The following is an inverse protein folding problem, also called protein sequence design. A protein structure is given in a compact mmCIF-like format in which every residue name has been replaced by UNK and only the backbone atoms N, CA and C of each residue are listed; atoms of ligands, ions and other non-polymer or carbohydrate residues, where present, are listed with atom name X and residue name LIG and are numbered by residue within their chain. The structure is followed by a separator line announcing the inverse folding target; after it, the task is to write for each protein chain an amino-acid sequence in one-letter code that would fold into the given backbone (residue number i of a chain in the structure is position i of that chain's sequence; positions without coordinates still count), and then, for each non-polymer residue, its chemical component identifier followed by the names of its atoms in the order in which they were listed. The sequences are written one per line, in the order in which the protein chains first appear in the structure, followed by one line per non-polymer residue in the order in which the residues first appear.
data_IF_056798113908
#
_entry.id   IF_056798113908
#
_cell.length_a   1.000
_cell.length_b   1.000
_cell.length_c   1.000
_cell.angle_alpha   90.00
_cell.angle_beta   90.00
_cell.angle_gamma   90.00
#
_symmetry.space_group_name_H-M   'P 1'
#
loop_
_entity.id
_entity.type
_entity.pdbx_description
1 polymer ?
#
# COMPACT_ATOMS: atom_id res chain seq x y z
N UNK A 1 -33.29 17.63 -19.73
CA UNK A 1 -32.71 19.29 -19.38
C UNK A 1 -31.23 18.73 -19.89
N UNK A 2 -30.86 18.90 -21.23
CA UNK A 2 -29.77 17.72 -21.72
C UNK A 2 -28.40 18.73 -22.05
N UNK A 3 -27.46 18.46 -21.12
CA UNK A 3 -26.15 18.84 -20.64
C UNK A 3 -25.43 18.42 -21.81
N UNK A 4 -24.65 19.06 -22.99
CA UNK A 4 -24.06 18.63 -24.22
C UNK A 4 -22.45 18.21 -23.34
N UNK A 5 -21.74 17.18 -23.19
CA UNK A 5 -20.69 16.94 -22.83
C UNK A 5 -19.88 16.64 -24.36
N UNK A 6 -19.10 16.98 -24.71
CA UNK A 6 -18.33 16.82 -26.28
C UNK A 6 -17.56 17.83 -25.93
N UNK A 7 -15.79 17.50 -25.61
CA UNK A 7 -14.64 18.60 -25.65
C UNK A 7 -14.02 16.99 -24.64
N UNK A 8 -13.32 15.56 -25.04
CA UNK A 8 -12.28 15.08 -24.74
C UNK A 8 -11.30 15.46 -25.87
N UNK A 9 -9.84 15.34 -25.15
CA UNK A 9 -9.11 14.99 -25.69
C UNK A 9 -8.29 16.32 -26.28
N UNK A 10 -7.20 17.12 -26.17
CA UNK A 10 -6.32 17.34 -25.87
C UNK A 10 -6.09 18.59 -24.80
N UNK A 11 -4.65 18.77 -24.10
CA UNK A 11 -4.40 20.07 -23.01
C UNK A 11 -4.64 19.47 -21.80
N UNK A 12 -4.55 18.59 -21.40
CA UNK A 12 -3.81 18.85 -19.64
C UNK A 12 -2.93 18.89 -19.54
N UNK A 13 -2.25 19.98 -19.70
CA UNK A 13 -1.13 21.01 -18.96
C UNK A 13 -1.99 22.05 -18.37
N UNK A 14 -1.01 21.73 -17.57
CA UNK A 14 -1.40 22.86 -16.12
C UNK A 14 -2.31 23.48 -15.70
N UNK A 15 -3.57 22.42 -14.69
CA UNK A 15 -4.89 23.24 -13.89
C UNK A 15 -4.56 22.35 -12.38
N UNK A 16 -3.67 21.62 -11.91
CA UNK A 16 -3.51 21.40 -10.65
C UNK A 16 -2.53 23.01 -10.07
N UNK A 17 -2.79 23.47 -9.33
CA UNK A 17 -1.50 24.46 -8.72
C UNK A 17 -0.46 23.28 -8.72
N UNK A 18 0.71 23.53 -8.53
CA UNK A 18 2.20 22.88 -8.58
C UNK A 18 2.13 22.85 -7.15
N UNK A 19 1.72 21.59 -6.20
CA UNK A 19 2.11 21.48 -5.03
C UNK A 19 4.00 21.20 -5.00
N UNK A 20 4.16 22.41 -5.02
CA UNK A 20 6.08 22.43 -4.46
C UNK A 20 6.47 22.57 -2.64
N UNK A 21 7.24 21.98 -2.25
CA UNK A 21 7.55 22.01 -1.11
C UNK A 21 8.77 22.45 -1.17
N UNK A 22 8.65 22.87 0.09
CA UNK A 22 10.58 23.22 1.11
C UNK A 22 10.97 22.14 1.08
N UNK A 23 12.39 22.07 1.00
CA UNK A 23 13.64 20.97 1.55
C UNK A 23 12.84 20.30 2.65
N UNK A 24 12.45 21.31 3.93
CA UNK A 24 12.27 21.28 4.88
C UNK A 24 10.79 20.66 5.11
N UNK A 25 9.64 20.77 4.37
CA UNK A 25 8.60 20.11 4.37
C UNK A 25 8.85 18.66 3.77
N UNK A 26 9.92 18.56 2.84
CA UNK A 26 10.20 16.99 2.42
C UNK A 26 10.77 16.29 3.60
N UNK A 27 11.54 16.96 4.38
CA UNK A 27 12.52 16.07 5.12
C UNK A 27 11.43 15.99 6.30
N UNK A 28 10.16 16.72 6.89
CA UNK A 28 9.69 16.74 7.77
C UNK A 28 8.70 15.33 7.16
N UNK A 29 8.12 15.19 5.65
CA UNK A 29 7.52 14.05 5.34
C UNK A 29 7.95 12.90 5.01
N UNK A 30 9.23 12.69 5.03
CA UNK A 30 10.36 11.85 5.29
C UNK A 30 10.00 11.37 6.73
N UNK A 31 10.78 12.04 7.17
CA UNK A 31 10.74 11.36 8.93
C UNK A 31 9.51 11.15 9.49
N UNK A 32 8.60 11.94 9.35
CA UNK A 32 7.13 11.45 9.62
C UNK A 32 7.12 10.07 9.23
N UNK A 33 7.09 9.54 7.89
CA UNK A 33 7.26 8.15 7.24
C UNK A 33 7.93 7.32 7.79
N UNK A 34 9.03 7.95 8.09
CA UNK A 34 10.40 6.94 8.48
C UNK A 34 9.78 6.21 10.02
N UNK A 35 9.02 7.41 10.44
CA UNK A 35 8.51 7.57 12.09
C UNK A 35 7.14 6.58 12.27
N UNK A 36 6.06 6.71 11.08
CA UNK A 36 5.52 6.18 10.69
C UNK A 36 5.53 4.37 10.37
N UNK A 37 6.18 4.22 9.69
CA UNK A 37 6.93 2.96 9.35
C UNK A 37 7.96 1.66 10.36
N UNK A 38 7.73 2.23 11.34
CA UNK A 38 8.25 1.84 12.30
C UNK A 38 7.41 0.85 13.34
N UNK A 39 7.73 -0.33 13.85
CA UNK A 39 7.52 -0.94 14.99
C UNK A 39 7.62 -0.33 16.10
N UNK A 40 5.86 -0.55 16.18
CA UNK A 40 5.32 0.60 17.48
C UNK A 40 5.55 -0.50 19.01
N UNK A 41 5.24 0.35 20.06
CA UNK A 41 5.57 -0.40 21.73
C UNK A 41 3.70 -0.52 21.57
N UNK A 42 2.87 -0.26 20.85
CA UNK A 42 1.73 -0.37 21.01
C UNK A 42 1.08 -1.81 21.21
N UNK A 43 0.95 -2.31 22.74
CA UNK A 43 0.47 -3.70 23.33
C UNK A 43 -0.79 -3.90 23.26
N UNK A 44 -1.69 -4.19 21.60
CA UNK A 44 -2.80 -4.40 21.97
C UNK A 44 -3.06 -5.89 22.82
N UNK A 45 -4.08 -5.67 23.67
CA UNK A 45 -4.96 -6.45 24.71
C UNK A 45 -5.53 -7.30 23.73
N UNK A 46 -6.09 -7.18 22.35
CA UNK A 46 -6.73 -8.10 22.31
C UNK A 46 -6.64 -8.16 20.61
N UNK A 47 -6.46 -9.42 19.76
CA UNK A 47 -6.17 -8.86 18.43
C UNK A 47 -7.37 -9.79 17.99
N UNK A 48 -8.28 -9.16 16.96
CA UNK A 48 -9.52 -10.10 16.71
C UNK A 48 -9.64 -9.96 14.99
N UNK A 49 -9.66 -11.52 14.39
CA UNK A 49 -10.04 -11.65 13.04
C UNK A 49 -11.32 -11.79 13.20
N UNK A 50 -11.63 -11.30 11.52
CA UNK A 50 -12.73 -11.90 10.71
C UNK A 50 -12.76 -12.20 9.38
N UNK A 51 -12.65 -13.33 8.79
CA UNK A 51 -12.23 -13.99 7.87
C UNK A 51 -13.74 -14.46 6.66
N UNK A 52 -13.55 -13.76 5.70
CA UNK A 52 -14.71 -13.67 4.87
C UNK A 52 -14.17 -14.20 3.86
N UNK A 53 -15.35 -15.37 3.13
CA UNK A 53 -15.30 -16.10 1.95
C UNK A 53 -16.40 -16.21 1.47
N UNK A 54 -16.35 -16.08 -0.01
CA UNK A 54 -17.71 -16.63 -0.67
C UNK A 54 -17.62 -18.30 -0.37
N UNK A 55 -19.09 -18.93 -0.56
CA UNK A 55 -19.08 -20.42 -0.23
C UNK A 55 -18.70 -21.18 -1.90
N UNK A 56 -19.31 -20.17 -3.01
CA UNK A 56 -18.46 -20.73 -4.14
C UNK A 56 -16.63 -20.42 -4.81
N UNK A 57 -16.48 -19.81 -3.87
CA UNK A 57 -14.45 -19.74 -3.91
C UNK A 57 -14.12 -21.13 -4.25
N UNK A 58 -14.55 -21.97 -4.02
CA UNK A 58 -13.87 -23.56 -3.91
C UNK A 58 -13.17 -24.08 -2.85
N UNK A 59 -12.55 -25.52 -2.60
CA UNK A 59 -12.10 -26.21 -1.48
C UNK A 59 -10.54 -25.22 -1.27
N UNK A 60 -9.44 -25.19 -2.54
CA UNK A 60 -8.28 -24.37 -2.39
C UNK A 60 -8.30 -22.61 -1.58
N UNK A 61 -9.53 -22.32 -1.66
CA UNK A 61 -9.51 -20.84 -0.49
C UNK A 61 -9.91 -21.18 0.09
N UNK A 62 -10.94 -22.36 0.74
CA UNK A 62 -10.93 -22.27 1.95
C UNK A 62 -9.57 -23.18 2.77
N UNK A 63 -8.94 -23.98 1.94
CA UNK A 63 -8.28 -24.62 2.78
C UNK A 63 -6.97 -23.26 3.09
N UNK A 64 -6.43 -22.40 2.09
CA UNK A 64 -5.80 -21.53 2.29
C UNK A 64 -6.35 -20.10 3.28
N UNK A 65 -7.33 -20.19 3.45
CA UNK A 65 -8.25 -19.10 4.51
C UNK A 65 -7.78 -20.05 5.98
N UNK A 66 -8.25 -21.13 6.19
CA UNK A 66 -8.04 -21.90 7.33
C UNK A 66 -6.54 -22.16 7.73
N UNK A 67 -5.75 -22.41 6.96
CA UNK A 67 -4.04 -22.36 6.96
C UNK A 67 -3.55 -20.92 7.82
N UNK A 68 -4.14 -19.94 7.46
CA UNK A 68 -3.74 -18.51 7.62
C UNK A 68 -4.63 -18.44 8.80
N UNK A 69 -5.48 -18.46 9.12
CA UNK A 69 -5.88 -18.44 10.23
C UNK A 69 -5.41 -19.44 11.63
N UNK A 70 -5.20 -20.37 10.85
CA UNK A 70 -3.81 -21.48 11.72
C UNK A 70 -2.99 -20.39 12.63
N UNK A 71 -2.32 -20.08 11.16
CA UNK A 71 -0.95 -19.52 11.59
C UNK A 71 -1.13 -18.13 12.74
N UNK A 72 -2.30 -17.68 12.35
CA UNK A 72 -2.49 -16.21 13.37
C UNK A 72 -2.77 -16.69 14.59
N UNK A 73 -3.79 -17.94 14.72
CA UNK A 73 -4.18 -18.13 16.26
C UNK A 73 -2.78 -18.75 16.90
N UNK A 74 -1.84 -19.89 16.47
CA UNK A 74 -0.98 -20.58 16.94
C UNK A 74 0.44 -19.81 17.03
N UNK A 75 0.69 -19.08 15.84
CA UNK A 75 2.21 -18.03 16.29
C UNK A 75 1.65 -16.79 17.14
N UNK A 76 0.34 -15.95 16.53
CA UNK A 76 0.58 -14.63 17.05
C UNK A 76 -0.79 -14.69 18.21
N UNK A 77 -1.41 -15.98 18.68
CA UNK A 77 -1.81 -15.74 19.55
C UNK A 77 -3.16 -15.15 19.30
N UNK A 78 -3.74 -14.67 17.94
CA UNK A 78 -5.20 -13.91 18.17
C UNK A 78 -6.04 -14.79 18.00
N UNK A 79 -7.14 -13.93 18.19
CA UNK A 79 -8.58 -14.72 18.12
C UNK A 79 -8.89 -14.57 16.45
N UNK A 80 -9.69 -16.22 16.18
CA UNK A 80 -9.78 -15.66 14.81
C UNK A 80 -11.40 -16.20 14.21
N UNK A 81 -12.06 -15.51 14.09
CA UNK A 81 -13.55 -15.83 13.60
C UNK A 81 -13.64 -15.94 11.46
N UNK A 82 -14.18 -17.22 11.41
CA UNK A 82 -14.28 -17.29 9.66
C UNK A 82 -15.94 -17.53 9.45
N UNK A 83 -16.24 -16.52 8.47
CA UNK A 83 -17.58 -16.32 7.95
C UNK A 83 -17.58 -16.92 6.51
N UNK A 84 -18.50 -17.79 5.95
CA UNK A 84 -18.80 -18.35 4.46
C UNK A 84 -20.09 -17.44 4.21
N UNK A 85 -19.92 -16.63 3.10
CA UNK A 85 -21.11 -15.90 2.42
C UNK A 85 -21.85 -16.87 1.76
N UNK A 86 -22.85 -17.29 1.91
CA UNK A 86 -23.87 -18.36 0.94
C UNK A 86 -23.56 -18.51 -0.31
N UNK A 87 -24.54 -18.81 -1.68
CA UNK A 87 -24.16 -18.68 -2.71
C UNK A 87 -25.70 -18.03 -2.89
N UNK A 88 -26.10 -17.11 -3.78
CA UNK A 88 -27.34 -16.51 -3.91
C UNK A 88 -27.90 -15.39 -2.99
N UNK A 89 -26.68 -15.82 -2.42
CA UNK A 89 -27.30 -14.20 -1.16
C UNK A 89 -27.35 -12.63 -2.23
N UNK A 90 -28.47 -12.31 -2.21
CA UNK A 90 -28.60 -11.18 -2.57
C UNK A 90 -28.47 -9.50 -1.72
N UNK A 91 -28.24 -9.77 -0.46
CA UNK A 91 -27.87 -8.21 0.20
C UNK A 91 -26.99 -8.08 0.64
N UNK A 92 -25.94 -6.97 0.06
CA UNK A 92 -25.12 -6.42 1.08
C UNK A 92 -25.45 -6.47 2.30
N UNK A 93 -26.70 -5.82 3.07
CA UNK A 93 -27.34 -5.23 4.55
C UNK A 93 -26.68 -6.77 5.69
N UNK A 94 -26.93 -8.17 5.23
CA UNK A 94 -26.91 -9.14 5.78
C UNK A 94 -25.51 -9.07 6.49
N UNK A 95 -24.71 -9.48 5.06
CA UNK A 95 -23.41 -9.33 5.47
C UNK A 95 -22.38 -8.00 6.16
N UNK A 96 -22.90 -7.04 5.89
CA UNK A 96 -22.87 -5.91 6.59
C UNK A 96 -23.30 -6.09 8.20
N UNK A 97 -24.78 -6.49 8.24
CA UNK A 97 -24.85 -6.71 9.81
C UNK A 97 -24.12 -7.63 10.62
N UNK A 98 -23.61 -8.87 9.75
CA UNK A 98 -22.60 -9.77 10.48
C UNK A 98 -21.00 -9.53 10.62
N UNK A 99 -20.36 -8.01 9.85
CA UNK A 99 -19.62 -7.54 10.34
C UNK A 99 -19.75 -6.66 11.34
N UNK A 100 -21.10 -5.61 12.04
CA UNK A 100 -21.25 -5.21 12.45
C UNK A 100 -21.63 -5.45 13.82
N UNK A 101 -22.35 -7.02 13.95
CA UNK A 101 -22.38 -7.47 14.93
C UNK A 101 -21.49 -8.19 15.62
N UNK A 102 -19.96 -8.29 14.45
CA UNK A 102 -19.17 -8.97 15.00
C UNK A 102 -18.28 -7.90 15.77
N UNK A 103 -18.23 -6.32 14.43
CA UNK A 103 -17.47 -5.54 15.14
C UNK A 103 -17.54 -4.52 16.19
N UNK A 104 -18.93 -4.36 16.64
CA UNK A 104 -19.15 -3.61 17.86
C UNK A 104 -18.66 -4.04 19.12
N UNK A 105 -19.13 -5.21 19.50
CA UNK A 105 -19.04 -6.06 20.73
C UNK A 105 -17.20 -5.74 20.86
N UNK A 106 -16.38 -5.22 20.18
CA UNK A 106 -15.17 -4.98 19.70
C UNK A 106 -14.31 -4.08 19.93
N UNK A 107 -15.23 -3.15 19.32
CA UNK A 107 -14.68 -1.22 19.45
C UNK A 107 -14.31 -1.47 21.33
N UNK A 108 -12.37 -1.07 21.02
CA UNK A 108 -11.65 -1.11 22.12
C UNK A 108 -10.90 -0.03 21.86
N UNK A 109 -10.41 1.13 22.80
CA UNK A 109 -8.76 1.72 22.59
C UNK A 109 -7.54 0.45 21.94
N UNK A 110 -7.94 -0.64 22.79
CA UNK A 110 -6.44 -1.29 22.84
C UNK A 110 -6.89 -2.95 22.06
N UNK A 111 -7.52 -2.42 21.32
CA UNK A 111 -8.16 -3.90 20.42
C UNK A 111 -7.29 -2.95 18.85
N UNK A 112 -6.91 -4.21 18.23
CA UNK A 112 -6.93 -4.05 16.83
C UNK A 112 -7.86 -5.64 15.99
N UNK A 113 -9.03 -5.07 15.46
CA UNK A 113 -9.65 -5.61 14.14
C UNK A 113 -9.10 -5.78 13.12
N UNK A 114 -9.11 -6.95 12.68
CA UNK A 114 -8.22 -7.38 11.34
C UNK A 114 -9.37 -8.08 10.32
N UNK A 115 -9.55 -7.64 9.51
CA UNK A 115 -10.51 -8.21 8.56
C UNK A 115 -9.88 -8.60 7.43
N UNK A 116 -10.27 -10.36 6.78
CA UNK A 116 -9.65 -10.61 5.91
C UNK A 116 -10.65 -10.75 4.93
N UNK A 117 -9.90 -10.67 3.63
CA UNK A 117 -11.27 -11.33 2.60
C UNK A 117 -10.38 -12.56 1.82
N UNK A 118 -10.86 -13.31 1.17
CA UNK A 118 -10.08 -14.04 0.58
C UNK A 118 -11.29 -14.79 -0.11
N UNK A 119 -10.66 -14.50 -1.48
CA UNK A 119 -12.06 -15.33 -2.65
C UNK A 119 -11.22 -14.94 -4.26
N UNK A 120 -11.97 -15.43 -5.49
CA UNK A 120 -11.87 -15.36 -6.81
C UNK A 120 -12.74 -15.01 -7.36
N UNK A 121 -12.84 -13.70 -7.47
CA UNK A 121 -13.78 -13.01 -8.61
C UNK A 121 -13.51 -12.58 -10.09
N UNK A 122 -14.05 -13.38 -10.86
CA UNK A 122 -13.88 -12.65 -12.48
C UNK A 122 -14.72 -11.42 -12.35
N UNK A 123 -14.76 -10.43 -12.99
CA UNK A 123 -15.50 -9.16 -13.51
C UNK A 123 -15.59 -10.15 -15.08
N UNK A 124 -17.33 -10.05 -15.37
CA UNK A 124 -17.96 -10.48 -16.72
C UNK A 124 -18.04 -9.41 -16.75
N UNK A 125 -17.21 -8.39 -17.43
CA UNK A 125 -17.41 -6.98 -18.43
C UNK A 125 -16.16 -6.70 -18.80
N UNK A 126 -15.70 -5.58 -19.91
CA UNK A 126 -15.26 -5.06 -21.25
C UNK A 126 -14.35 -3.74 -20.14
N UNK A 127 -13.21 -4.68 -19.99
CA UNK A 127 -12.39 -3.48 -18.87
C UNK A 127 -11.90 -3.15 -20.39
N UNK A 128 -11.63 -1.78 -20.53
CA UNK A 128 -11.41 -0.08 -20.81
C UNK A 128 -10.26 0.26 -20.29
N UNK A 129 -8.85 0.06 -20.99
CA UNK A 129 -7.50 0.47 -20.00
C UNK A 129 -7.19 1.80 -20.11
N UNK A 130 -7.77 2.47 -20.36
CA UNK A 130 -7.95 4.18 -19.98
C UNK A 130 -8.55 4.32 -19.00
N UNK A 131 -7.79 5.19 -17.75
CA UNK A 131 -8.22 5.89 -17.26
C UNK A 131 -8.47 5.77 -15.12
N UNK A 132 -7.93 6.25 -14.77
CA UNK A 132 -8.18 6.58 -12.98
C UNK A 132 -9.97 6.77 -12.99
N UNK A 133 -10.13 5.65 -12.76
CA UNK A 133 -11.61 5.68 -12.67
C UNK A 133 -12.08 5.61 -10.85
N UNK A 134 -12.09 7.28 -10.21
CA UNK A 134 -13.20 7.25 -9.12
C UNK A 134 -13.81 6.26 -8.80
N UNK A 135 -14.04 5.38 -7.61
CA UNK A 135 -14.86 4.83 -7.20
C UNK A 135 -16.36 4.85 -7.45
N UNK A 136 -16.87 5.81 -8.20
CA UNK A 136 -18.93 5.99 -8.20
C UNK A 136 -19.49 5.36 -9.61
N UNK A 137 -19.10 3.95 -10.57
CA UNK A 137 -19.06 3.28 -11.41
C UNK A 137 -18.93 2.14 -11.28
N UNK A 138 -18.98 1.02 -10.51
CA UNK A 138 -19.39 0.14 -9.96
C UNK A 138 -19.91 -0.37 -8.50
N UNK A 139 -21.69 -0.62 -8.86
CA UNK A 139 -23.01 -0.86 -8.34
C UNK A 139 -23.16 -2.33 -8.24
N UNK A 140 -22.74 -3.31 -9.53
CA UNK A 140 -23.97 -4.05 -10.08
C UNK A 140 -23.03 -5.44 -10.23
N UNK A 141 -22.57 -5.77 -9.84
CA UNK A 141 -21.29 -7.34 -10.09
C UNK A 141 -21.03 -8.27 -8.77
N UNK A 142 -20.84 -7.73 -7.46
CA UNK A 142 -20.17 -8.54 -6.39
C UNK A 142 -21.64 -8.05 -5.40
N UNK A 143 -21.87 -9.51 -4.78
CA UNK A 143 -23.18 -9.23 -3.70
C UNK A 143 -22.53 -8.54 -2.42
N UNK A 144 -21.04 -8.93 -2.77
CA UNK A 144 -20.64 -8.33 -1.18
C UNK A 144 -19.51 -7.27 -1.91
N UNK A 145 -19.39 -5.42 -0.72
CA UNK A 145 -18.78 -4.77 -1.59
C UNK A 145 -16.99 -4.74 -0.74
N UNK A 146 -15.97 -5.25 -1.04
CA UNK A 146 -14.93 -5.04 -0.02
C UNK A 146 -14.92 -3.66 0.62
N UNK A 147 -15.68 -2.61 0.84
CA UNK A 147 -15.59 -1.71 1.09
C UNK A 147 -16.22 -1.56 2.63
N UNK A 148 -17.10 -2.63 2.84
CA UNK A 148 -18.34 -3.30 3.90
C UNK A 148 -17.11 -2.93 5.21
N UNK A 149 -15.81 -3.69 5.34
CA UNK A 149 -15.07 -3.80 6.69
C UNK A 149 -14.48 -1.98 6.74
N UNK A 150 -14.43 -1.07 5.57
CA UNK A 150 -14.35 0.37 5.98
C UNK A 150 -15.01 0.84 7.02
N UNK A 151 -16.27 0.65 6.60
CA UNK A 151 -17.46 1.66 7.59
C UNK A 151 -17.41 1.59 9.15
N UNK A 152 -16.81 -0.18 9.22
CA UNK A 152 -16.75 -0.51 10.54
C UNK A 152 -15.33 0.15 11.34
N UNK A 153 -14.30 0.71 10.42
CA UNK A 153 -12.88 0.84 10.63
C UNK A 153 -13.12 2.10 11.55
N UNK A 154 -14.25 2.94 11.47
CA UNK A 154 -14.08 4.45 12.24
C UNK A 154 -14.85 4.45 14.29
N UNK A 155 -14.87 2.69 14.11
CA UNK A 155 -14.86 2.34 15.60
C UNK A 155 -13.42 2.64 16.58
N UNK A 156 -13.58 2.43 17.77
CA UNK A 156 -13.01 2.97 18.85
C UNK A 156 -11.14 1.76 18.33
N UNK A 157 -10.56 2.02 18.36
CA UNK A 157 -9.09 0.71 18.38
C UNK A 157 -8.78 1.47 17.08
N UNK A 158 -7.82 0.17 16.37
CA UNK A 158 -7.36 0.14 15.28
C UNK A 158 -7.66 -1.17 14.40
N UNK A 159 -7.78 -0.80 12.58
CA UNK A 159 -8.36 -1.68 11.96
C UNK A 159 -7.28 -1.93 10.87
N UNK A 160 -6.91 -2.95 10.32
CA UNK A 160 -6.63 -3.64 9.14
C UNK A 160 -7.51 -4.47 8.78
N UNK A 161 -7.16 -3.91 7.04
CA UNK A 161 -7.78 -4.86 5.97
C UNK A 161 -7.11 -5.69 5.19
N UNK A 162 -6.79 -7.00 5.16
CA UNK A 162 -6.72 -7.76 4.44
C UNK A 162 -7.09 -8.26 3.16
N UNK A 163 -7.23 -8.16 1.84
CA UNK A 163 -7.97 -7.81 1.07
C UNK A 163 -7.69 -8.78 -0.27
N UNK A 164 -7.81 -9.99 -0.79
CA UNK A 164 -7.29 -11.16 -1.85
C UNK A 164 -8.27 -10.59 -2.90
N UNK A 165 -8.32 -9.75 -3.80
CA UNK A 165 -10.10 -9.38 -4.53
C UNK A 165 -9.08 -9.03 -5.85
N UNK A 166 -9.73 -9.37 -6.78
CA UNK A 166 -9.94 -9.72 -8.39
C UNK A 166 -9.70 -8.35 -8.64
N UNK A 167 -10.76 -7.00 -8.23
CA UNK A 167 -11.74 -6.31 -8.99
C UNK A 167 -11.81 -4.90 -8.78
N UNK A 168 -10.86 -4.41 -7.98
CA UNK A 168 -10.34 -3.21 -8.24
C UNK A 168 -9.35 -2.38 -7.11
N UNK A 169 -8.96 -1.57 -7.20
CA UNK A 169 -8.19 -0.78 -5.71
C UNK A 169 -8.86 -0.70 -5.07
N UNK A 170 -8.61 -1.30 -3.95
CA UNK A 170 -9.74 -0.18 -2.62
C UNK A 170 -9.04 1.31 -2.39
N UNK A 171 -9.58 2.03 -2.59
CA UNK A 171 -9.39 3.47 -1.79
C UNK A 171 -9.63 3.92 -0.96
N UNK A 172 -9.28 3.63 0.43
CA UNK A 172 -9.99 4.44 1.37
C UNK A 172 -9.65 5.87 1.39
N UNK A 173 -10.77 6.58 1.54
CA UNK A 173 -10.77 8.12 1.59
C UNK A 173 -10.81 9.00 2.87
N UNK A 174 -10.25 9.18 3.44
CA UNK A 174 -9.63 10.24 4.85
C UNK A 174 -9.69 8.89 5.60
N UNK A 175 -10.26 9.20 7.32
CA UNK A 175 -10.04 8.35 8.31
C UNK A 175 -10.00 6.87 7.87
N UNK A 176 -9.27 5.78 8.13
CA UNK A 176 -9.71 4.84 7.68
C UNK A 176 -9.13 3.58 8.24
N UNK A 177 -9.16 2.48 8.03
CA UNK A 177 -8.24 1.21 8.35
C UNK A 177 -6.88 1.29 7.47
N UNK A 178 -5.97 0.88 7.52
CA UNK A 178 -4.95 0.42 6.96
C UNK A 178 -5.35 -0.86 6.03
N UNK A 179 -4.78 -0.80 4.79
CA UNK A 179 -5.36 -1.68 3.94
C UNK A 179 -4.32 -2.22 3.19
N UNK A 180 -4.15 -3.50 2.90
CA UNK A 180 -2.98 -4.43 1.84
C UNK A 180 -4.07 -5.25 1.11
N UNK A 181 -4.14 -5.05 0.27
CA UNK A 181 -4.73 -5.48 -0.99
C UNK A 181 -4.28 -6.00 -2.21
N UNK A 182 -4.28 -7.30 -2.98
CA UNK A 182 -4.31 -7.42 -4.35
C UNK A 182 -5.03 -6.90 -5.38
N UNK A 183 -5.09 -6.93 -6.36
CA UNK A 183 -5.87 -6.43 -7.53
C UNK A 183 -5.21 -7.18 -8.79
N UNK A 184 -5.94 -7.75 -9.83
CA UNK A 184 -5.23 -8.01 -10.87
C UNK A 184 -6.34 -7.03 -12.30
N UNK A 185 -5.48 -6.62 -12.43
CA UNK A 185 -5.25 -5.66 -13.96
C UNK A 185 -5.16 -7.06 -15.06
N UNK A 186 -6.27 -7.43 -15.79
CA UNK A 186 -5.87 -8.02 -17.21
C UNK A 186 -5.18 -9.05 -17.27
N UNK A 187 -5.50 -10.26 -16.21
CA UNK A 187 -5.14 -11.58 -16.51
C UNK A 187 -6.67 -12.17 -16.98
N UNK A 188 -6.08 -12.74 -18.00
CA UNK A 188 -7.46 -13.84 -18.63
C UNK A 188 -7.71 -15.03 -18.40
N UNK A 189 -8.07 -15.54 -17.22
CA UNK A 189 -7.12 -17.12 -16.98
C UNK A 189 -7.61 -17.03 -15.36
N UNK A 190 -8.30 -17.99 -15.04
CA UNK A 190 -8.76 -18.93 -13.58
C UNK A 190 -7.30 -18.82 -13.07
N UNK A 191 -7.37 -17.54 -11.76
CA UNK A 191 -6.40 -17.75 -10.97
C UNK A 191 -6.08 -19.35 -10.07
N UNK A 192 -4.86 -19.67 -10.71
CA UNK A 192 -4.93 -21.34 -9.68
C UNK A 192 -4.89 -20.76 -8.39
N UNK A 193 -5.42 -21.29 -7.40
CA UNK A 193 -5.31 -21.37 -6.07
C UNK A 193 -3.80 -21.13 -5.43
N UNK A 194 -3.08 -21.40 -5.98
CA UNK A 194 -1.55 -20.79 -5.58
C UNK A 194 -0.53 -19.55 -5.93
N UNK A 195 -1.86 -18.75 -6.22
CA UNK A 195 -0.92 -17.39 -6.90
C UNK A 195 -1.77 -16.01 -6.30
N UNK A 196 -2.45 -16.12 -5.39
CA UNK A 196 -3.39 -14.93 -4.88
C UNK A 196 -2.76 -14.53 -3.53
N UNK A 197 -3.18 -12.90 -2.87
CA UNK A 197 -2.48 -12.41 -2.07
C UNK A 197 -2.21 -13.30 -0.57
N UNK A 198 -3.47 -13.95 -0.25
CA UNK A 198 -3.48 -14.95 0.64
C UNK A 198 -2.02 -15.73 0.97
N UNK A 199 -1.83 -16.78 -0.56
CA UNK A 199 -0.64 -17.25 -0.29
C UNK A 199 0.54 -16.76 0.08
N UNK A 200 0.52 -15.47 -0.51
CA UNK A 200 2.00 -14.27 -0.45
C UNK A 200 2.17 -14.21 1.06
N UNK A 201 0.50 -13.72 1.80
CA UNK A 201 0.51 -13.64 3.36
C UNK A 201 1.18 -14.66 3.89
N UNK A 202 0.61 -15.91 3.76
CA UNK A 202 1.14 -17.07 4.80
C UNK A 202 2.53 -17.33 4.35
N UNK A 203 3.20 -17.13 3.34
CA UNK A 203 4.71 -17.13 2.97
C UNK A 203 5.66 -16.51 3.98
N UNK A 204 4.95 -14.95 3.82
CA UNK A 204 5.59 -13.87 3.98
C UNK A 204 5.52 -14.18 6.09
N UNK A 205 4.34 -14.41 6.21
CA UNK A 205 4.18 -14.34 8.05
C UNK A 205 5.11 -15.65 8.31
N UNK A 206 4.89 -17.08 7.55
CA UNK A 206 5.46 -17.97 8.49
C UNK A 206 7.41 -17.34 8.63
N UNK A 207 7.91 -16.90 7.24
CA UNK A 207 9.57 -16.86 7.12
C UNK A 207 9.59 -15.72 8.09
N UNK A 208 8.25 -15.02 8.34
CA UNK A 208 8.81 -13.77 9.28
C UNK A 208 8.90 -14.62 11.37
N UNK A 209 8.12 -15.74 11.09
CA UNK A 209 8.44 -16.46 12.75
C UNK A 209 8.33 -15.74 13.57
N UNK A 210 6.60 -15.10 13.46
CA UNK A 210 6.57 -13.58 14.86
C UNK A 210 7.40 -12.78 14.85
N UNK A 211 7.91 -12.60 14.51
CA UNK A 211 8.84 -11.76 14.72
C UNK A 211 7.98 -10.19 14.18
N UNK A 212 7.97 -8.98 15.20
CA UNK A 212 6.83 -7.69 15.06
C UNK A 212 7.28 -7.63 13.30
N UNK A 213 6.35 -7.05 12.47
CA UNK A 213 6.19 -6.33 11.57
C UNK A 213 5.55 -5.58 11.28
N UNK A 214 5.69 -4.33 10.97
CA UNK A 214 4.55 -3.55 10.29
C UNK A 214 3.74 -3.85 9.02
N UNK A 215 2.60 -3.53 8.87
CA UNK A 215 1.72 -3.66 7.90
C UNK A 215 2.44 -3.08 6.56
N UNK A 216 3.39 -2.08 6.55
CA UNK A 216 3.97 -0.99 5.89
C UNK A 216 5.46 -2.33 5.23
N UNK A 217 5.93 -3.43 6.18
CA UNK A 217 7.07 -3.75 5.81
C UNK A 217 6.74 -5.25 5.34
N UNK A 218 5.37 -5.67 6.03
CA UNK A 218 4.97 -6.48 5.42
C UNK A 218 4.56 -6.39 4.05
N UNK A 219 4.29 -5.26 3.50
CA UNK A 219 3.17 -5.01 1.85
C UNK A 219 4.65 -5.32 1.37
N UNK A 220 5.76 -4.24 1.89
CA UNK A 220 7.36 -4.40 1.17
C UNK A 220 8.05 -5.93 0.71
N UNK A 221 7.23 -6.82 1.75
CA UNK A 221 7.93 -8.36 1.75
C UNK A 221 7.11 -8.96 0.32
N UNK A 222 6.11 -8.81 0.46
CA UNK A 222 4.74 -9.36 -0.52
C UNK A 222 5.13 -8.71 -1.80
N UNK A 223 5.27 -7.53 -1.89
CA UNK A 223 5.98 -6.74 -3.04
C UNK A 223 7.03 -7.81 -3.55
N UNK A 224 7.76 -7.96 -2.84
CA UNK A 224 9.39 -8.52 -3.37
C UNK A 224 8.93 -10.37 -3.86
N UNK A 225 8.59 -10.63 -2.93
CA UNK A 225 8.14 -11.78 -3.02
C UNK A 225 7.41 -12.42 -4.58
N UNK A 226 6.30 -11.42 -4.69
CA UNK A 226 5.21 -11.37 -5.47
C UNK A 226 6.07 -10.75 -7.00
N UNK A 227 6.83 -10.21 -6.96
CA UNK A 227 8.32 -9.92 -7.96
C UNK A 227 9.24 -10.77 -8.80
N UNK A 228 9.08 -12.00 -7.18
CA UNK A 228 10.16 -13.44 -7.56
C UNK A 228 9.61 -14.71 -8.03
N UNK A 229 8.45 -14.60 -7.82
CA UNK A 229 7.67 -15.47 -8.36
C UNK A 229 6.30 -15.05 -9.78
N UNK A 230 5.99 -16.07 -10.78
CA UNK A 230 5.43 -15.93 -11.52
C UNK A 230 3.88 -14.81 -11.18
N UNK A 231 3.44 -14.39 -9.76
CA UNK A 231 2.80 -14.05 -9.30
C UNK A 231 2.47 -12.76 -9.74
N UNK A 232 1.16 -12.24 -11.16
CA UNK A 232 0.98 -10.98 -11.27
C UNK A 232 -0.33 -10.79 -10.75
N UNK A 233 0.05 -10.34 -9.01
CA UNK A 233 -1.11 -9.67 -8.29
C UNK A 233 -0.50 -8.09 -8.36
N UNK A 234 -1.23 -7.19 -8.35
CA UNK A 234 -1.06 -5.60 -8.14
C UNK A 234 -1.27 -5.37 -6.99
N UNK A 235 -0.49 -5.72 -5.57
CA UNK A 235 -0.34 -5.08 -4.63
C UNK A 235 -0.36 -3.93 -3.95
N UNK A 236 -1.14 -3.68 -3.44
CA UNK A 236 -1.29 -1.98 -2.63
C UNK A 236 -1.22 -2.35 -1.43
N UNK A 237 -0.70 -1.23 -1.16
CA UNK A 237 -0.66 -0.56 0.54
C UNK A 237 -1.26 0.94 0.46
N UNK A 238 -2.47 0.97 1.71
CA UNK A 238 -3.19 2.57 1.55
C UNK A 238 -3.05 2.45 3.60
N UNK A 239 -2.01 3.39 3.84
CA UNK A 239 -1.83 3.65 5.27
C UNK A 239 -3.23 4.32 5.90
N UNK A 240 -3.26 4.31 6.71
CA UNK A 240 -4.04 5.62 7.82
C UNK A 240 -3.29 6.86 7.98
N UNK A 241 -3.59 7.59 7.01
CA UNK A 241 -3.11 9.07 6.78
C UNK A 241 -2.17 9.30 8.29
N UNK A 242 -2.79 9.39 9.41
CA UNK A 242 -2.54 10.06 10.66
C UNK A 242 -2.06 9.08 11.64
N UNK A 243 -2.06 7.99 11.08
CA UNK A 243 -1.18 6.89 12.55
C UNK A 243 -0.20 5.95 11.81
N UNK A 244 0.81 5.35 12.59
CA UNK A 244 1.59 4.68 12.41
C UNK A 244 0.98 3.65 11.95
N UNK A 245 1.88 2.74 11.08
CA UNK A 245 1.33 1.77 10.40
C UNK A 245 1.04 0.51 11.49
N UNK A 246 0.30 -0.48 11.36
CA UNK A 246 -0.07 -1.82 12.51
C UNK A 246 1.16 -2.88 12.78
N UNK A 247 1.55 -2.52 13.60
CA UNK A 247 2.35 -3.66 14.16
C UNK A 247 1.46 -5.09 14.66
N UNK A 248 2.00 -6.44 13.62
CA UNK A 248 1.68 -7.29 13.69
C UNK A 248 2.90 -8.08 14.91
N UNK A 249 2.26 -8.78 15.83
CA UNK A 249 3.39 -9.30 16.65
C UNK A 249 2.33 -10.36 17.53
N UNK A 250 2.97 -11.40 18.22
CA UNK A 250 2.14 -11.94 18.99
C UNK A 250 2.11 -11.40 20.31
N UNK A 251 1.47 -11.46 20.35
CA UNK A 251 0.21 -10.94 22.31
C UNK A 251 1.47 -11.57 22.95
N UNK A 252 1.52 -12.47 23.79
CA UNK A 252 2.51 -12.97 24.27
C UNK A 252 4.30 -12.33 24.43
N UNK A 253 4.66 -11.28 23.43
CA UNK A 253 6.01 -11.59 23.05
C UNK A 253 6.51 -9.70 23.42
N UNK A 254 6.79 -9.26 24.23
CA UNK A 254 7.55 -8.13 24.64
C UNK A 254 8.57 -7.64 23.62
N UNK A 255 9.34 -8.46 22.95
CA UNK A 255 10.58 -8.42 22.12
C UNK A 255 10.56 -7.98 20.93
N UNK A 256 10.69 -6.90 21.14
CA UNK A 256 10.45 -5.50 19.94
C UNK A 256 11.54 -5.96 18.75
N UNK A 257 12.31 -7.08 19.09
CA UNK A 257 13.56 -6.68 17.49
C UNK A 257 13.04 -6.74 16.55
N UNK A 258 13.08 -5.67 16.23
CA UNK A 258 12.68 -5.29 14.59
C UNK A 258 13.22 -6.63 13.24
N UNK A 259 12.35 -6.58 12.13
CA UNK A 259 12.66 -7.90 11.33
C UNK A 259 13.58 -6.64 10.75
N UNK A 260 14.62 -7.08 9.62
CA UNK A 260 15.46 -6.16 9.03
C UNK A 260 14.43 -5.65 7.54
N UNK A 261 14.16 -4.32 7.43
CA UNK A 261 13.89 -3.82 6.36
C UNK A 261 13.88 -4.15 5.38
N UNK A 262 12.92 -4.30 3.90
CA UNK A 262 13.01 -5.31 2.68
C UNK A 262 14.48 -4.26 1.60
N UNK A 263 15.13 -4.82 0.85
CA UNK A 263 15.92 -4.25 -0.15
C UNK A 263 15.37 -3.71 -1.22
N UNK A 264 13.87 -3.70 -1.42
CA UNK A 264 12.45 -3.04 -2.27
C UNK A 264 12.65 -1.80 -2.20
N UNK A 265 13.37 -0.72 -3.31
CA UNK A 265 13.59 0.94 -3.45
C UNK A 265 12.35 1.50 -4.11
N UNK A 266 11.87 2.44 -4.23
CA UNK A 266 11.30 3.46 -5.07
C UNK A 266 12.01 4.71 -4.92
N UNK A 267 12.26 5.07 -6.57
CA UNK A 267 12.63 6.03 -7.14
C UNK A 267 11.68 6.63 -7.54
N UNK A 268 11.27 7.99 -6.74
CA UNK A 268 10.53 8.98 -7.08
C UNK A 268 10.86 10.25 -7.18
N UNK A 269 10.24 11.39 -7.69
CA UNK A 269 10.74 12.87 -7.87
C UNK A 269 9.86 13.45 -7.11
N UNK A 270 10.46 14.87 -6.64
CA UNK A 270 9.74 15.98 -6.62
C UNK A 270 10.47 17.24 -6.68
N UNK A 271 8.79 18.21 -6.87
CA UNK A 271 9.21 19.57 -6.92
C UNK A 271 9.61 20.67 -6.04
N UNK A 272 10.77 21.16 -5.68
CA UNK A 272 10.89 22.23 -4.70
C UNK A 272 11.15 22.98 -4.97
N UNK A 273 10.18 24.47 -4.49
CA UNK A 273 10.12 25.49 -4.58
C UNK A 273 12.10 26.28 -4.14
N UNK A 274 12.75 26.26 -3.30
CA UNK A 274 14.05 26.55 -3.50
C UNK A 274 14.75 26.61 -4.30
N UNK A 275 15.76 27.91 -4.41
CA UNK A 275 17.28 27.80 -5.23
C UNK A 275 17.86 26.94 -4.38
N UNK A 276 17.80 25.45 -5.04
CA UNK A 276 18.82 24.46 -4.29
C UNK A 276 19.92 23.92 -5.26
N UNK A 277 20.92 24.39 -4.54
CA UNK A 277 22.55 23.99 -5.01
C UNK A 277 23.21 22.94 -4.42
N UNK A 278 23.56 22.72 -4.52
CA UNK A 278 24.82 21.24 -4.31
C UNK A 278 25.11 20.96 -2.80
N UNK A 279 25.27 22.47 -2.32
CA UNK A 279 25.78 22.57 -0.90
C UNK A 279 24.62 22.68 0.21
N UNK A 280 23.59 23.01 -0.44
CA UNK A 280 21.97 22.69 0.64
C UNK A 280 21.79 21.65 0.28
N UNK A 281 21.78 20.96 -1.27
CA UNK A 281 21.58 19.05 -0.84
C UNK A 281 22.30 18.47 -0.03
N UNK A 282 23.67 18.51 -0.19
CA UNK A 282 24.34 18.17 1.09
C UNK A 282 24.47 18.32 2.53
N UNK A 283 24.19 19.24 3.08
CA UNK A 283 23.78 19.81 4.13
C UNK A 283 21.97 19.34 4.56
N UNK A 284 21.09 19.51 3.73
CA UNK A 284 19.45 18.77 4.21
C UNK A 284 20.00 17.15 3.84
N UNK A 285 20.79 16.19 3.03
CA UNK A 285 20.95 15.22 3.34
C UNK A 285 21.98 14.94 4.57
N UNK A 286 22.76 15.41 5.48
CA UNK A 286 23.27 15.57 6.51
C UNK A 286 22.40 15.84 7.51
N UNK A 287 21.46 16.77 7.47
CA UNK A 287 20.25 17.29 8.55
C UNK A 287 19.29 16.02 8.31
N UNK A 288 18.73 15.14 7.34
CA UNK A 288 17.62 14.19 7.29
C UNK A 288 18.37 13.09 7.95
N UNK A 289 19.54 12.37 7.65
CA UNK A 289 20.15 11.58 8.18
C UNK A 289 20.66 11.80 9.51
N UNK A 290 20.64 13.38 9.81
CA UNK A 290 20.90 13.35 11.68
C UNK A 290 19.58 13.55 12.38
N UNK A 291 18.37 13.41 11.93
CA UNK A 291 17.02 13.38 12.35
C UNK A 291 16.32 12.13 12.72
N UNK A 292 16.81 11.33 11.21
CA UNK A 292 16.26 9.59 11.58
C UNK A 292 17.05 8.82 12.65
N UNK A 293 16.61 8.42 13.34
CA UNK A 293 17.69 7.82 14.55
C UNK A 293 18.30 6.52 13.75
N UNK A 294 19.45 6.65 14.88
CA UNK A 294 20.71 5.59 14.15
C UNK A 294 19.99 4.00 14.10
N UNK A 295 19.07 3.41 14.76
CA UNK A 295 18.62 2.41 14.56
C UNK A 295 17.42 2.08 13.23
N UNK A 296 16.95 3.44 12.52
CA UNK A 296 16.57 3.38 10.96
C UNK A 296 17.31 4.03 9.74
N UNK A 297 18.60 4.48 10.74
CA UNK A 297 19.85 4.44 9.81
C UNK A 297 19.80 3.47 8.68
N UNK A 298 19.72 2.49 8.56
CA UNK A 298 19.23 1.11 7.46
C UNK A 298 17.83 1.36 6.53
N UNK A 299 17.32 2.61 6.48
CA UNK A 299 16.58 3.34 5.36
C UNK A 299 17.42 3.89 4.42
N UNK A 300 17.62 3.11 3.50
CA UNK A 300 18.17 3.54 2.32
C UNK A 300 17.54 4.63 1.35
N UNK A 301 17.87 5.83 2.26
CA UNK A 301 17.26 7.17 1.52
C UNK A 301 18.05 7.77 0.93
N UNK A 302 18.09 8.26 -0.17
CA UNK A 302 19.37 8.58 -1.05
C UNK A 302 18.97 9.65 -1.57
N UNK A 303 19.41 10.95 -1.69
CA UNK A 303 19.16 12.19 -3.14
C UNK A 303 20.15 11.43 -4.07
N UNK A 304 19.64 10.50 -5.29
CA UNK A 304 19.85 10.35 -6.30
C UNK A 304 20.52 11.45 -7.69
N UNK A 305 19.48 12.55 -7.76
CA UNK A 305 20.13 13.41 -8.38
C UNK A 305 19.55 14.57 -8.38
N UNK A 306 20.15 16.20 -8.75
CA UNK A 306 18.93 17.32 -8.54
C UNK A 306 19.02 18.04 -10.29
N UNK A 307 17.83 18.87 -10.58
CA UNK A 307 18.11 18.81 -11.68
C UNK A 307 17.32 20.66 -11.29
N UNK A 308 18.09 21.47 -11.73
CA UNK A 308 17.68 23.27 -12.05
C UNK A 308 16.37 23.27 -12.90
N UNK A 309 15.19 23.73 -12.65
CA UNK A 309 14.17 24.02 -13.68
C UNK A 309 14.19 25.75 -14.03
N UNK A 310 14.76 26.53 -15.33
CA UNK A 310 14.82 27.69 -15.07
C UNK A 310 14.84 28.17 -13.97
N UNK A 311 15.43 28.45 -13.20
CA UNK A 311 16.03 29.18 -11.82
C UNK A 311 14.93 29.46 -10.95
N UNK A 312 13.26 28.80 -11.20
CA UNK A 312 12.19 29.06 -10.59
C UNK A 312 12.10 27.99 -9.21
N UNK A 313 12.23 26.83 -9.35
CA UNK A 313 12.51 25.49 -9.33
C UNK A 313 13.05 24.30 -9.36
N UNK A 314 13.70 23.65 -8.56
CA UNK A 314 14.34 22.11 -8.66
C UNK A 314 13.33 21.17 -8.67
N UNK A 315 14.12 19.90 -9.08
CA UNK A 315 13.78 18.64 -9.17
C UNK A 315 14.43 17.90 -8.68
N UNK A 316 14.26 17.29 -7.11
CA UNK A 316 14.71 16.13 -6.65
C UNK A 316 14.61 14.58 -6.67
N UNK A 317 15.35 13.79 -7.21
CA UNK A 317 15.40 12.30 -7.48
C UNK A 317 15.84 11.30 -6.08
N UNK A 318 14.81 10.93 -5.53
CA UNK A 318 15.11 10.41 -3.96
C UNK A 318 14.99 8.44 -4.42
N UNK A 319 15.64 8.24 -3.79
CA UNK A 319 15.20 6.84 -3.43
C UNK A 319 15.08 6.63 -2.28
N UNK A 320 14.31 5.76 -1.40
CA UNK A 320 13.53 5.26 -0.39
C UNK A 320 13.09 3.95 -0.27
N UNK A 321 13.08 2.90 0.65
CA UNK A 321 12.72 1.76 1.29
C UNK A 321 10.95 1.72 0.47
N UNK A 322 10.39 0.91 0.56
CA UNK A 322 8.72 0.65 -0.73
C UNK A 322 8.01 1.09 1.23
N UNK A 323 8.41 0.47 1.79
CA UNK A 323 7.86 0.77 3.44
C UNK A 323 7.66 1.83 3.89
N UNK A 324 9.12 3.08 3.72
CA UNK A 324 8.40 4.16 3.69
C UNK A 324 8.22 5.39 2.88
N UNK A 325 7.92 4.89 1.46
CA UNK A 325 7.28 4.75 0.16
C UNK A 325 5.70 5.62 0.41
N UNK A 326 5.11 4.02 0.43
CA UNK A 326 3.99 3.99 1.23
C UNK A 326 3.33 4.63 2.09
N UNK A 327 4.10 5.29 3.06
CA UNK A 327 4.23 6.02 4.05
C UNK A 327 3.84 7.75 4.16
N UNK A 328 4.49 8.15 3.16
CA UNK A 328 4.07 8.98 2.18
C UNK A 328 3.17 9.59 2.50
N UNK A 329 2.91 11.32 2.95
CA UNK A 329 1.66 11.34 2.52
C UNK A 329 0.89 11.63 1.01
N UNK A 330 -0.10 11.29 0.40
CA UNK A 330 -0.78 11.61 -0.67
C UNK A 330 -0.58 13.26 -1.19
N UNK A 331 0.48 13.71 -1.69
CA UNK A 331 0.79 14.60 -2.15
C UNK A 331 1.06 15.07 -3.60
N UNK A 332 0.95 15.33 -4.53
CA UNK A 332 0.79 15.52 -5.73
C UNK A 332 2.47 16.33 -6.36
N UNK A 333 3.15 16.60 -5.16
CA UNK A 333 4.57 16.81 -5.65
C UNK A 333 5.29 15.74 -5.90
N UNK A 334 4.99 14.65 -5.01
CA UNK A 334 5.60 13.23 -5.07
C UNK A 334 4.99 12.25 -6.08
N UNK A 335 5.94 11.86 -7.13
CA UNK A 335 5.78 11.43 -8.33
C UNK A 335 6.77 10.24 -8.83
N UNK A 336 6.30 9.18 -8.63
CA UNK A 336 6.73 8.01 -8.61
C UNK A 336 7.27 8.48 -9.98
N UNK A 337 8.61 7.33 -9.58
CA UNK A 337 9.24 6.74 -11.33
C UNK A 337 9.60 5.76 -11.44
N UNK A 338 10.35 4.58 -10.72
CA UNK A 338 10.34 3.49 -11.24
C UNK A 338 10.38 2.28 -9.39
N UNK A 339 10.36 1.26 -9.19
CA UNK A 339 10.79 0.26 -8.46
C UNK A 339 12.08 0.16 -8.93
N UNK A 340 13.25 0.03 -7.81
CA UNK A 340 14.87 0.06 -8.17
C UNK A 340 15.01 -1.02 -7.11
N UNK A 341 15.88 -1.78 -7.52
CA UNK A 341 17.10 -2.75 -6.76
C UNK A 341 18.42 -2.35 -6.53
N UNK A 342 18.72 -1.26 -7.70
CA UNK A 342 20.43 -0.91 -7.58
C UNK A 342 20.21 0.38 -7.68
N UNK A 343 21.32 0.83 -7.04
CA UNK A 343 22.33 2.32 -6.79
C UNK A 343 21.90 2.82 -8.14
N UNK A 344 22.43 3.85 -8.32
CA UNK A 344 22.72 4.83 -9.39
C UNK A 344 24.28 4.25 -10.02
N UNK A 345 24.17 3.46 -11.17
CA UNK A 345 25.17 2.83 -11.72
C UNK A 345 26.02 3.24 -12.36
N UNK A 346 25.52 4.62 -12.76
CA UNK A 346 26.45 5.79 -13.59
C UNK A 346 26.60 7.14 -12.75
N UNK A 347 27.72 6.85 -12.77
CA UNK A 347 28.94 8.37 -12.47
C UNK A 347 29.29 9.29 -13.47
N UNK A 348 29.57 8.15 -15.07
CA UNK A 348 29.51 8.91 -16.46
C UNK A 348 28.52 9.85 -16.99
N UNK A 349 28.51 11.34 -16.74
CA UNK A 349 27.64 11.76 -17.74
C UNK A 349 28.02 11.71 -19.33
N UNK A 350 27.71 10.69 -19.65
CA UNK A 350 28.10 10.38 -21.34
C UNK A 350 26.92 10.84 -22.08
N UNK A 351 26.72 12.28 -22.67
CA UNK A 351 26.45 12.74 -23.55
C UNK A 351 25.52 12.23 -24.63
N UNK A 352 24.77 11.83 -24.88
CA UNK A 352 24.04 11.05 -25.49
C UNK A 352 23.85 11.77 -27.05
N UNK A 353 24.68 11.21 -27.93
CA UNK A 353 24.85 12.18 -29.30
C UNK A 353 23.19 12.83 -29.65
N UNK A 354 23.69 14.17 -30.06
CA UNK A 354 22.28 15.17 -30.44
C UNK A 354 21.40 14.05 -31.74
N UNK A 355 20.75 14.10 -31.25
CA UNK A 355 20.22 14.00 -32.72
C UNK A 355 19.27 15.15 -33.68
N UNK A 356 20.83 15.32 -34.61
CA UNK A 356 20.53 16.13 -35.88
C UNK A 356 19.53 15.73 -36.35
N UNK A 357 18.01 16.65 -36.55
CA UNK A 357 17.00 16.72 -37.70
C UNK A 357 17.77 16.43 -38.36
N UNK A 358 17.27 15.41 -39.32
CA UNK A 358 17.12 15.18 -40.53
C UNK A 358 16.82 16.38 -41.62
N UNK A 359 17.84 17.10 -42.23
CA UNK A 359 17.27 18.02 -43.07
C UNK A 359 16.38 17.89 -44.11
N UNK A 360 15.19 17.50 -44.55
CA UNK A 360 14.60 17.81 -44.90
C UNK A 360 14.97 18.46 -46.02
N UNK A 361 15.38 18.61 -46.93
CA UNK A 361 15.74 18.92 -48.44
C UNK A 361 14.70 18.92 -49.45
#
# INVERSE_FOLDING_TARGET
MLFNYSKTRLVQLFTTKPSRHSLQNIATSLQSAVSRSRVTNGNYENVEIFALRLEEDGDGVAGLQTELLDLFSRVYGYNCEAYVIPTGYSGHGDVWMKIDDWSSPRERKNTLRIYIYTGIRFARGPIQPDLDIEFREIFDLSTFDPRLPFSCANNEGDSLCLVDCWNRRPVPKGDGPEVIASCALEQKGKPDSEFGLTRLLLDALKANDGAPITAATLYARLFRNASQSQIQAYLMHAPDENRPSITLKPLNRTDLRPCPLSSERVLFSVEVEDNVNERDVKAWEEQLLGSIPHDVLNADIKVERTFQSNGIFAVLLITVPLEIWTMLPDDPAYKFVSHVTSNNESSAVRALPFRQRADIG
#
